data_IF_998714163277
#
_entry.id   IF_998714163277
#
_cell.length_a   1.000
_cell.length_b   1.000
_cell.length_c   1.000
_cell.angle_alpha   90.00
_cell.angle_beta   90.00
_cell.angle_gamma   90.00
#
_symmetry.space_group_name_H-M   'P 1'
#
loop_
_entity.id
_entity.type
_entity.pdbx_description
1 polymer ?
#
# COMPACT_ATOMS: atom_id res chain seq x y z
N UNK A 1 -24.76 31.82 -70.46
CA UNK A 1 -24.10 30.50 -70.27
C UNK A 1 -23.18 30.67 -69.23
N UNK A 2 -23.35 29.91 -68.12
CA UNK A 2 -22.66 30.02 -66.85
C UNK A 2 -22.11 31.11 -65.94
N UNK A 3 -23.21 31.19 -64.71
CA UNK A 3 -22.84 31.29 -63.58
C UNK A 3 -21.94 30.88 -63.01
N UNK A 4 -21.38 31.68 -61.73
CA UNK A 4 -21.41 31.44 -60.59
C UNK A 4 -20.28 30.82 -59.77
N UNK A 5 -19.22 31.03 -58.98
CA UNK A 5 -19.06 31.23 -57.96
C UNK A 5 -17.96 31.46 -57.28
N UNK A 6 -17.70 32.44 -56.32
CA UNK A 6 -16.51 32.46 -55.56
C UNK A 6 -16.64 31.58 -54.37
N UNK A 7 -15.15 30.79 -54.45
CA UNK A 7 -15.32 30.13 -53.68
C UNK A 7 -14.45 30.80 -52.38
N UNK A 8 -15.36 30.84 -51.04
CA UNK A 8 -15.60 31.45 -49.52
C UNK A 8 -14.16 30.21 -48.97
N UNK A 9 -12.90 30.45 -48.87
CA UNK A 9 -12.32 30.35 -47.87
C UNK A 9 -13.16 30.08 -46.67
N UNK A 10 -13.95 29.55 -46.19
CA UNK A 10 -14.21 29.29 -44.61
C UNK A 10 -13.03 28.29 -43.98
N UNK A 11 -12.52 29.03 -43.46
CA UNK A 11 -11.58 28.04 -42.04
C UNK A 11 -12.43 27.65 -41.19
N UNK A 12 -12.64 26.04 -41.53
CA UNK A 12 -13.10 25.04 -40.63
C UNK A 12 -12.49 24.83 -39.45
N UNK A 13 -12.38 25.56 -38.24
CA UNK A 13 -11.87 26.07 -36.67
C UNK A 13 -12.61 24.72 -36.08
N UNK A 14 -11.87 23.33 -36.55
CA UNK A 14 -12.41 22.40 -35.58
C UNK A 14 -11.19 22.46 -34.67
N UNK A 15 -11.53 23.25 -33.66
CA UNK A 15 -11.45 22.71 -32.10
C UNK A 15 -11.97 21.24 -31.49
N UNK A 16 -11.68 20.62 -32.41
CA UNK A 16 -12.19 18.82 -31.90
C UNK A 16 -10.62 18.63 -30.25
N UNK A 17 -10.45 19.30 -29.70
CA UNK A 17 -9.85 18.77 -28.31
C UNK A 17 -10.63 17.21 -28.24
N UNK A 18 -9.91 16.18 -29.32
CA UNK A 18 -10.11 15.35 -28.94
C UNK A 18 -10.12 14.20 -27.38
N UNK A 19 -11.08 14.65 -27.19
CA UNK A 19 -11.48 13.98 -25.28
C UNK A 19 -11.00 12.85 -25.25
N UNK A 20 -9.65 12.87 -24.90
CA UNK A 20 -9.00 11.34 -24.70
C UNK A 20 -9.51 10.28 -23.75
N UNK A 21 -10.18 9.32 -24.27
CA UNK A 21 -11.14 8.46 -23.99
C UNK A 21 -10.01 8.49 -22.14
N UNK A 22 -10.53 8.62 -21.15
CA UNK A 22 -9.65 8.16 -19.95
C UNK A 22 -10.76 6.90 -19.39
N UNK A 23 -9.57 6.22 -18.85
CA UNK A 23 -9.85 5.15 -18.01
C UNK A 23 -11.00 4.66 -17.14
N UNK A 24 -11.92 4.71 -16.96
CA UNK A 24 -12.90 4.38 -15.86
C UNK A 24 -11.97 4.51 -14.14
N UNK A 25 -10.72 3.62 -14.07
CA UNK A 25 -10.37 4.12 -13.11
C UNK A 25 -9.50 5.41 -12.68
N UNK A 26 -8.70 5.91 -13.69
CA UNK A 26 -8.23 7.22 -13.68
C UNK A 26 -9.25 8.51 -13.20
N UNK A 27 -10.49 8.22 -14.25
CA UNK A 27 -11.74 9.50 -13.69
C UNK A 27 -12.35 9.02 -12.01
N UNK A 28 -12.27 7.59 -11.76
CA UNK A 28 -12.20 7.43 -10.05
C UNK A 28 -11.31 7.85 -9.44
N UNK A 29 -10.45 7.73 -9.91
CA UNK A 29 -9.09 8.63 -8.52
C UNK A 29 -9.26 10.16 -8.72
N UNK A 30 -9.18 11.25 -9.97
CA UNK A 30 -9.56 12.43 -9.79
C UNK A 30 -10.72 12.89 -8.68
N UNK A 31 -11.97 12.22 -9.66
CA UNK A 31 -13.30 12.30 -8.55
C UNK A 31 -12.88 12.16 -6.96
N UNK A 32 -12.05 11.04 -6.73
CA UNK A 32 -12.29 10.82 -5.10
C UNK A 32 -11.28 11.49 -4.29
N UNK A 33 -10.12 12.01 -5.13
CA UNK A 33 -9.41 13.49 -4.59
C UNK A 33 -9.96 14.66 -4.72
N UNK A 34 -10.69 14.80 -5.02
CA UNK A 34 -11.76 15.90 -4.95
C UNK A 34 -12.83 16.13 -3.86
N UNK A 35 -12.90 15.45 -3.33
CA UNK A 35 -13.46 14.46 -2.24
C UNK A 35 -15.08 14.87 -2.80
N UNK A 36 -15.12 13.91 -3.77
CA UNK A 36 -16.41 13.41 -4.23
C UNK A 36 -16.79 11.91 -3.27
N UNK A 37 -17.79 12.09 -2.98
CA UNK A 37 -18.45 11.05 -2.41
C UNK A 37 -18.84 9.77 -3.68
N UNK A 38 -18.12 9.08 -4.48
CA UNK A 38 -18.37 8.49 -5.63
C UNK A 38 -19.49 6.57 -5.00
N UNK A 39 -19.14 6.22 -3.67
CA UNK A 39 -19.40 5.48 -3.01
C UNK A 39 -21.22 5.60 -2.88
N UNK A 40 -21.31 6.33 -2.21
CA UNK A 40 -22.95 6.50 -1.75
C UNK A 40 -23.82 6.27 -2.87
N UNK A 41 -23.48 6.83 -4.19
CA UNK A 41 -24.34 6.87 -5.60
C UNK A 41 -24.30 5.06 -6.06
N UNK A 42 -23.62 4.23 -5.44
CA UNK A 42 -23.29 2.48 -5.83
C UNK A 42 -23.15 1.93 -4.95
N UNK A 43 -24.13 1.55 -3.96
CA UNK A 43 -23.96 0.42 -3.34
C UNK A 43 -22.63 -0.23 -4.16
N UNK A 44 -22.69 -0.94 -5.10
CA UNK A 44 -20.98 -1.51 -5.44
C UNK A 44 -19.91 -0.97 -5.73
N UNK A 45 -20.33 0.05 -5.50
CA UNK A 45 -18.86 0.49 -6.04
C UNK A 45 -17.38 0.21 -5.56
N UNK A 46 -17.12 -0.30 -4.39
CA UNK A 46 -16.09 -1.27 -4.27
C UNK A 46 -15.59 -2.39 -4.31
N UNK A 47 -16.94 -3.02 -4.95
CA UNK A 47 -16.33 -4.51 -5.77
C UNK A 47 -16.40 -4.27 -6.94
N UNK A 48 -16.71 -3.36 -7.75
CA UNK A 48 -16.27 -2.85 -9.21
C UNK A 48 -14.98 -2.26 -9.20
N UNK A 49 -14.70 -1.33 -8.03
CA UNK A 49 -13.48 -0.61 -8.08
C UNK A 49 -12.26 -1.98 -7.62
N UNK A 50 -12.24 -2.78 -7.16
CA UNK A 50 -11.53 -4.00 -6.85
C UNK A 50 -11.23 -5.04 -8.04
N UNK A 51 -12.05 -4.79 -9.18
CA UNK A 51 -11.69 -5.65 -10.66
C UNK A 51 -10.86 -4.89 -11.81
N UNK A 52 -10.91 -3.35 -11.16
CA UNK A 52 -10.43 -2.64 -11.96
C UNK A 52 -8.73 -2.45 -11.68
N UNK A 53 -7.82 -3.06 -12.53
CA UNK A 53 -6.65 -2.96 -12.07
C UNK A 53 -5.84 -1.38 -11.64
N UNK A 54 -5.31 -1.66 -10.98
CA UNK A 54 -5.09 -0.27 -10.28
C UNK A 54 -4.26 0.42 -10.82
N UNK A 55 -3.94 1.94 -11.37
CA UNK A 55 -3.01 2.74 -11.88
C UNK A 55 -1.90 3.45 -11.13
N UNK A 56 -0.94 2.46 -10.14
CA UNK A 56 -0.23 2.77 -8.99
C UNK A 56 0.40 4.07 -9.23
N UNK A 57 1.26 4.29 -10.50
CA UNK A 57 1.79 5.49 -10.78
C UNK A 57 0.66 7.02 -10.92
N UNK A 58 -0.37 7.01 -11.20
CA UNK A 58 -1.11 7.57 -11.44
C UNK A 58 -1.95 7.84 -10.03
N UNK A 59 -2.47 7.03 -9.19
CA UNK A 59 -3.12 6.78 -8.00
C UNK A 59 -2.21 7.73 -6.98
N UNK A 60 -0.65 7.48 -6.86
CA UNK A 60 0.33 8.39 -6.24
C UNK A 60 0.30 9.54 -6.79
N UNK A 61 0.33 9.84 -7.49
CA UNK A 61 0.71 11.50 -8.50
C UNK A 61 -0.60 12.29 -8.62
N UNK A 62 -1.71 11.37 -8.19
CA UNK A 62 -2.99 12.24 -7.70
C UNK A 62 -2.84 12.64 -6.28
N UNK A 63 -2.34 11.93 -5.59
CA UNK A 63 -2.06 12.12 -3.89
C UNK A 63 -0.98 13.06 -3.82
N UNK A 64 -0.01 12.97 -4.54
CA UNK A 64 0.83 13.85 -4.04
C UNK A 64 0.78 15.11 -4.75
N UNK A 65 0.15 15.14 -4.95
CA UNK A 65 -0.08 17.08 -6.00
C UNK A 65 -1.57 17.66 -4.99
N UNK A 66 -1.97 17.15 -3.24
CA UNK A 66 -2.92 17.40 -3.00
C UNK A 66 -2.14 18.51 -2.41
N UNK A 67 -2.57 19.65 -2.90
CA UNK A 67 -2.09 20.69 -0.71
C UNK A 67 -2.64 20.05 0.26
N UNK A 68 -2.60 20.91 1.18
CA UNK A 68 -2.92 21.03 2.74
C UNK A 68 -4.89 20.91 2.65
N UNK A 69 -5.21 22.21 1.95
CA UNK A 69 -6.55 21.84 1.99
C UNK A 69 -7.19 21.04 1.22
N UNK A 70 -6.89 20.94 -0.19
CA UNK A 70 -7.36 19.64 -0.59
C UNK A 70 -7.34 18.31 0.03
N UNK A 71 -6.31 18.01 0.56
CA UNK A 71 -5.80 16.74 1.13
C UNK A 71 -7.10 16.44 2.29
N UNK A 72 -7.23 17.89 3.13
CA UNK A 72 -8.14 17.62 4.47
C UNK A 72 -9.82 17.66 3.44
N UNK A 73 -9.81 17.79 2.58
CA UNK A 73 -11.12 17.76 1.76
C UNK A 73 -11.03 16.01 1.72
N UNK A 74 -10.42 15.48 1.10
CA UNK A 74 -10.07 13.67 0.54
C UNK A 74 -10.07 13.27 1.70
N UNK A 75 -9.97 13.29 3.31
CA UNK A 75 -9.23 12.89 3.83
C UNK A 75 -10.73 11.77 4.44
N UNK A 76 -11.68 11.86 4.46
CA UNK A 76 -13.18 11.30 4.18
C UNK A 76 -12.50 9.74 3.19
N UNK A 77 -12.24 9.94 2.15
CA UNK A 77 -12.58 9.44 1.08
C UNK A 77 -11.01 8.55 1.16
N UNK A 78 -9.68 9.25 1.29
CA UNK A 78 -8.47 8.48 1.82
C UNK A 78 -8.85 7.01 2.59
N UNK A 79 -9.92 7.94 3.94
CA UNK A 79 -9.97 6.79 5.13
C UNK A 79 -11.19 5.72 4.88
N UNK A 80 -11.96 6.53 3.47
CA UNK A 80 -12.96 5.09 3.11
C UNK A 80 -11.79 3.71 2.05
N UNK A 81 -11.04 4.68 1.32
CA UNK A 81 -10.14 3.40 0.19
C UNK A 81 -9.07 2.76 1.39
N UNK A 82 -8.83 3.33 1.86
CA UNK A 82 -7.91 2.27 2.93
C UNK A 82 -8.58 1.30 3.99
N UNK A 83 -9.46 1.63 4.27
CA UNK A 83 -10.17 0.81 4.88
C UNK A 83 -11.08 -0.43 4.18
N UNK A 84 -11.69 -0.11 3.30
CA UNK A 84 -12.22 -0.73 2.40
C UNK A 84 -11.03 -2.05 1.33
N UNK A 85 -9.61 -0.93 1.41
CA UNK A 85 -8.34 -1.99 0.93
C UNK A 85 -8.56 -3.11 1.74
N UNK A 86 -8.41 -2.99 3.25
CA UNK A 86 -8.48 -3.71 4.25
C UNK A 86 -9.05 -4.75 3.96
N UNK A 87 -10.59 -4.43 4.27
CA UNK A 87 -11.77 -5.48 4.26
C UNK A 87 -11.48 -6.49 2.93
N UNK A 88 -11.19 -5.74 1.80
CA UNK A 88 -10.89 -6.85 0.51
C UNK A 88 -10.20 -7.81 0.43
N UNK A 89 -8.56 -7.75 1.88
CA UNK A 89 -7.47 -8.35 1.99
C UNK A 89 -8.51 -9.86 2.64
N UNK A 90 -9.75 -9.61 3.08
CA UNK A 90 -9.95 -10.83 3.56
C UNK A 90 -11.33 -11.34 2.24
N UNK A 91 -11.07 -11.07 1.17
CA UNK A 91 -11.75 -11.75 -0.01
C UNK A 91 -10.94 -12.89 -0.13
N UNK A 92 -12.08 -14.04 -1.28
CA UNK A 92 -11.99 -15.12 -1.70
C UNK A 92 -11.34 -14.97 -3.12
N UNK A 93 -11.45 -13.88 -3.62
CA UNK A 93 -11.63 -13.57 -5.11
C UNK A 93 -9.68 -12.75 -5.21
N UNK A 94 -8.68 -13.86 -5.41
CA UNK A 94 -7.55 -13.51 -5.74
C UNK A 94 -7.07 -11.91 -6.11
N UNK A 95 -7.78 -11.19 -7.47
CA UNK A 95 -7.82 -10.64 -8.60
C UNK A 95 -8.15 -9.52 -7.07
N UNK A 96 -9.15 -9.45 -6.51
CA UNK A 96 -9.27 -8.36 -5.85
C UNK A 96 -8.02 -7.98 -4.72
N UNK A 97 -7.93 -9.05 -3.99
CA UNK A 97 -7.25 -9.29 -3.04
C UNK A 97 -5.58 -8.26 -3.84
N UNK A 98 -5.10 -8.95 -4.52
CA UNK A 98 -3.81 -8.10 -5.33
C UNK A 98 -4.33 -6.65 -5.99
N UNK A 99 -5.20 -6.39 -6.31
CA UNK A 99 -5.15 -5.08 -6.69
C UNK A 99 -5.81 -3.99 -5.44
N UNK A 100 -6.51 -4.68 -4.68
CA UNK A 100 -7.14 -3.91 -2.86
C UNK A 100 -5.02 -3.95 -2.40
N UNK A 101 -4.54 -4.95 -2.21
CA UNK A 101 -2.60 -4.64 -1.77
C UNK A 101 -2.13 -3.97 -2.22
N UNK A 102 -2.29 -3.85 -3.77
CA UNK A 102 -1.30 -3.08 -4.91
C UNK A 102 -1.43 -1.44 -4.62
N UNK A 103 -3.46 -0.61 -4.42
CA UNK A 103 -4.06 0.25 -3.66
C UNK A 103 -3.78 0.65 -2.42
N UNK A 104 -3.06 -0.30 -1.66
CA UNK A 104 -2.61 0.30 -0.37
C UNK A 104 -1.19 0.22 0.03
N UNK A 105 -0.53 -0.32 -0.85
CA UNK A 105 0.49 0.26 -1.14
C UNK A 105 1.09 1.62 -1.82
N UNK A 106 0.64 1.62 -2.45
CA UNK A 106 0.34 3.39 -3.35
C UNK A 106 -0.21 4.26 -2.56
N UNK A 107 -1.57 4.04 -1.71
CA UNK A 107 -1.99 4.60 -0.77
C UNK A 107 -1.18 5.21 0.07
N UNK A 108 -0.09 4.04 0.49
CA UNK A 108 0.77 4.64 2.36
C UNK A 108 1.38 5.14 2.22
N UNK A 109 2.51 4.86 0.53
CA UNK A 109 3.42 5.43 0.01
C UNK A 109 3.35 7.11 -0.18
N UNK A 110 2.20 7.60 -1.61
CA UNK A 110 1.49 8.50 -1.03
C UNK A 110 1.43 10.09 -0.14
N UNK A 111 0.80 8.86 0.43
CA UNK A 111 0.18 9.52 2.16
C UNK A 111 1.12 10.07 2.83
N UNK A 112 2.16 9.44 3.45
CA UNK A 112 3.50 9.65 4.21
C UNK A 112 3.96 10.69 3.59
N UNK A 113 4.47 10.92 2.12
CA UNK A 113 4.82 11.89 1.31
C UNK A 113 4.38 12.98 1.95
N UNK A 114 2.64 13.22 1.14
CA UNK A 114 2.09 14.48 1.19
C UNK A 114 1.80 14.76 2.78
N UNK A 115 1.28 13.95 3.88
CA UNK A 115 1.33 14.35 4.59
C UNK A 115 2.47 15.01 5.91
N UNK A 116 4.04 14.46 5.55
CA UNK A 116 4.74 15.16 5.77
C UNK A 116 5.03 16.44 5.15
N UNK A 117 4.61 16.80 3.84
CA UNK A 117 4.79 18.00 3.26
C UNK A 117 3.53 18.94 3.79
N UNK A 118 2.63 18.69 3.99
CA UNK A 118 1.62 19.67 5.00
C UNK A 118 1.53 19.42 6.33
N UNK A 119 2.30 19.13 6.75
CA UNK A 119 2.51 19.02 8.32
C UNK A 119 1.33 18.30 9.36
N UNK A 120 0.80 17.43 8.26
CA UNK A 120 0.03 16.29 8.91
C UNK A 120 0.04 15.13 9.55
N UNK A 121 -0.90 14.56 10.72
CA UNK A 121 -0.35 12.95 11.21
C UNK A 121 -0.56 12.05 9.62
N UNK A 122 0.34 11.39 9.77
CA UNK A 122 -0.15 9.86 8.96
C UNK A 122 -1.14 9.40 9.34
N UNK A 123 -1.58 9.05 10.71
CA UNK A 123 -2.75 8.20 10.96
C UNK A 123 -4.43 8.76 10.95
N UNK A 124 -4.14 10.24 11.10
CA UNK A 124 -5.32 10.73 11.26
C UNK A 124 -5.46 10.31 9.98
N UNK A 125 -4.60 11.06 8.68
CA UNK A 125 -5.31 11.25 7.79
C UNK A 125 -5.18 9.55 6.76
N UNK A 126 -4.84 8.61 6.78
CA UNK A 126 -5.38 7.59 6.77
C UNK A 126 -5.89 6.65 7.14
N UNK A 127 -6.94 6.53 8.59
CA UNK A 127 -7.75 6.14 9.42
C UNK A 127 -8.39 6.68 10.64
N UNK A 128 -8.18 7.76 10.53
CA UNK A 128 -8.27 8.47 11.71
C UNK A 128 -8.14 7.84 13.02
N UNK A 129 -7.85 9.33 14.25
CA UNK A 129 -7.40 8.02 15.54
C UNK A 129 -8.03 6.83 15.72
N UNK A 130 -9.97 7.31 15.94
CA UNK A 130 -10.77 6.49 16.88
C UNK A 130 -10.64 4.80 16.42
N UNK A 131 -10.27 4.47 15.16
CA UNK A 131 -10.18 3.40 14.48
C UNK A 131 -9.05 2.86 14.07
N UNK A 132 -8.20 3.33 14.39
CA UNK A 132 -6.53 3.02 14.05
C UNK A 132 -6.27 1.44 14.94
N UNK A 133 -6.07 1.26 15.66
CA UNK A 133 -6.11 -0.03 16.48
C UNK A 133 -7.18 -1.26 15.68
N UNK A 134 -8.16 -0.84 15.49
CA UNK A 134 -8.75 -1.97 15.08
C UNK A 134 -8.44 -2.45 13.35
N UNK A 135 -8.18 -1.48 12.36
CA UNK A 135 -7.91 -1.15 11.15
C UNK A 135 -6.73 -1.96 11.25
N UNK A 136 -5.51 -1.46 11.93
CA UNK A 136 -4.10 -1.75 12.12
C UNK A 136 -3.92 -3.26 12.66
N UNK A 137 -4.88 -3.89 13.38
CA UNK A 137 -5.23 -5.30 13.78
C UNK A 137 -5.86 -6.27 12.74
N UNK A 138 -6.84 -5.97 12.03
CA UNK A 138 -7.39 -6.04 11.04
C UNK A 138 -6.14 -6.89 9.68
N UNK A 139 -5.72 -5.59 9.58
CA UNK A 139 -4.06 -5.25 7.97
C UNK A 139 -3.47 -6.47 8.70
N UNK A 140 -3.18 -6.61 9.92
CA UNK A 140 -2.19 -7.17 10.41
C UNK A 140 -2.09 -9.12 10.49
N UNK A 141 -3.33 -8.96 10.40
CA UNK A 141 -3.98 -10.43 10.65
C UNK A 141 -4.69 -10.87 9.28
N UNK A 142 -4.42 -9.93 8.38
CA UNK A 142 -4.64 -10.17 6.80
C UNK A 142 -3.30 -10.79 6.36
N UNK A 143 -2.30 -9.51 6.85
CA UNK A 143 -0.94 -10.10 6.01
C UNK A 143 -0.35 -11.48 7.08
N UNK A 144 -0.54 -11.73 7.69
CA UNK A 144 -0.44 -13.09 8.31
C UNK A 144 -1.13 -13.68 7.81
N UNK A 145 -2.52 -14.24 7.31
CA UNK A 145 -2.78 -14.88 6.44
C UNK A 145 -2.52 -15.15 4.91
N UNK A 146 -2.29 -14.11 4.70
CA UNK A 146 -1.24 -14.00 3.36
C UNK A 146 -0.11 -14.59 3.32
N UNK A 147 0.99 -13.93 3.79
CA UNK A 147 2.06 -14.84 4.31
C UNK A 147 2.05 -15.94 4.54
N UNK A 148 1.58 -17.12 5.11
CA UNK A 148 1.42 -17.99 5.72
C UNK A 148 0.74 -18.79 4.65
N UNK A 149 -0.06 -18.47 4.20
CA UNK A 149 -0.99 -19.37 3.34
C UNK A 149 -0.08 -19.81 2.09
N UNK A 150 -0.98 -20.70 1.44
CA UNK A 150 -0.14 -21.22 -0.24
C UNK A 150 -0.20 -20.35 -1.63
N UNK A 151 -0.67 -19.07 -1.07
CA UNK A 151 -1.04 -18.01 -2.01
C UNK A 151 0.09 -18.10 -2.94
N UNK A 152 0.41 -17.35 -4.27
CA UNK A 152 0.94 -17.52 -5.48
C UNK A 152 2.40 -16.13 -4.57
N UNK A 153 3.60 -16.51 -4.95
CA UNK A 153 4.77 -16.16 -4.44
C UNK A 153 4.37 -14.27 -4.18
N UNK A 154 4.40 -14.25 -5.87
CA UNK A 154 4.07 -12.88 -5.92
C UNK A 154 2.86 -12.24 -5.26
N UNK A 155 1.97 -12.77 -4.81
CA UNK A 155 1.41 -11.75 -3.63
C UNK A 155 1.84 -12.16 -1.87
N UNK A 156 2.77 -12.46 -1.88
CA UNK A 156 3.77 -12.79 -0.73
C UNK A 156 4.86 -11.37 -1.10
N UNK A 157 5.50 -11.44 -1.71
CA UNK A 157 6.21 -9.97 -2.24
C UNK A 157 5.61 -8.85 -1.76
N UNK A 158 4.63 -8.98 -2.89
CA UNK A 158 3.22 -7.53 -2.37
C UNK A 158 3.54 -7.25 -0.76
N UNK A 159 2.69 -8.44 -0.28
CA UNK A 159 2.57 -8.30 1.55
C UNK A 159 3.84 -8.22 2.36
N UNK A 160 4.67 -8.41 1.67
CA UNK A 160 6.61 -7.70 2.44
C UNK A 160 6.35 -6.49 1.96
N UNK A 161 6.42 -6.17 0.88
CA UNK A 161 6.43 -4.72 0.25
C UNK A 161 5.39 -3.90 1.04
N UNK A 162 4.39 -4.40 1.53
CA UNK A 162 3.68 -3.48 2.29
C UNK A 162 3.80 -3.19 3.69
N UNK A 163 4.52 -4.39 4.43
CA UNK A 163 4.56 -4.37 5.92
C UNK A 163 6.25 -3.45 5.28
N UNK A 164 7.39 -3.56 4.46
CA UNK A 164 8.07 -2.61 4.41
C UNK A 164 8.00 -1.07 4.29
N UNK A 165 7.23 -1.06 3.61
CA UNK A 165 6.93 0.67 3.55
C UNK A 165 6.00 0.56 5.12
N UNK A 166 5.29 0.38 5.72
CA UNK A 166 4.92 0.73 6.94
C UNK A 166 6.16 0.71 8.08
N UNK A 167 7.15 0.10 7.85
CA UNK A 167 8.10 0.58 8.53
C UNK A 167 9.42 1.61 8.19
N UNK A 168 9.45 1.39 7.18
CA UNK A 168 10.35 2.54 6.48
C UNK A 168 9.52 4.04 6.04
N UNK A 169 8.13 4.32 6.21
CA UNK A 169 7.85 5.76 5.93
C UNK A 169 8.06 6.33 6.98
N UNK A 170 8.76 6.63 7.79
CA UNK A 170 9.74 8.23 8.44
C UNK A 170 11.06 7.17 8.69
N UNK A 171 12.00 8.36 8.04
CA UNK A 171 13.42 8.48 8.26
C UNK A 171 13.92 8.19 9.58
N UNK A 172 13.36 8.53 10.83
CA UNK A 172 13.82 7.84 12.09
C UNK A 172 12.74 6.67 12.35
N UNK A 173 12.94 5.45 12.12
CA UNK A 173 12.11 3.92 12.67
C UNK A 173 11.73 4.57 14.29
N UNK A 174 11.86 4.84 15.06
CA UNK A 174 11.78 5.01 16.36
C UNK A 174 10.39 5.94 16.43
N UNK A 175 10.29 6.62 15.33
CA UNK A 175 8.98 7.82 15.53
C UNK A 175 8.15 7.22 14.79
N UNK A 176 8.06 5.64 13.99
CA UNK A 176 7.42 5.50 13.15
C UNK A 176 6.04 5.22 13.57
N UNK A 177 4.98 5.60 14.00
CA UNK A 177 3.74 5.43 14.11
C UNK A 177 2.99 4.31 13.29
N UNK A 178 3.13 3.93 12.52
CA UNK A 178 2.70 2.48 11.87
C UNK A 178 3.58 1.15 12.33
N UNK A 179 4.71 1.77 12.24
CA UNK A 179 5.71 0.76 13.17
C UNK A 179 5.16 0.17 14.41
N UNK A 180 4.85 0.94 15.12
CA UNK A 180 4.19 1.05 16.55
C UNK A 180 3.62 -0.51 16.85
N UNK A 181 2.22 -0.03 15.51
CA UNK A 181 0.77 -1.05 15.36
C UNK A 181 1.75 -2.62 14.62
N UNK A 182 2.59 -2.48 13.55
CA UNK A 182 3.73 -3.88 13.95
C UNK A 182 3.79 -4.25 14.63
N UNK A 183 4.80 -3.82 15.63
CA UNK A 183 4.95 -3.99 17.36
C UNK A 183 4.11 -4.42 18.29
N UNK A 184 2.83 -3.97 17.85
CA UNK A 184 2.03 -4.42 18.76
C UNK A 184 0.97 -5.39 18.42
N UNK A 185 0.98 -6.03 16.77
CA UNK A 185 0.18 -6.98 16.32
C UNK A 185 1.78 -8.10 15.38
N UNK A 186 2.60 -8.48 16.00
CA UNK A 186 3.67 -9.42 15.69
C UNK A 186 3.22 -10.08 14.39
N UNK A 187 4.26 -10.02 13.50
CA UNK A 187 4.57 -11.07 12.26
C UNK A 187 5.57 -11.72 12.36
N UNK A 188 6.23 -12.26 13.35
CA UNK A 188 7.25 -12.49 13.91
C UNK A 188 7.00 -14.19 13.01
N UNK A 189 6.16 -15.48 13.88
CA UNK A 189 5.99 -15.98 13.52
C UNK A 189 6.11 -17.02 12.17
N UNK A 190 5.33 -15.71 11.24
CA UNK A 190 5.32 -16.20 9.82
C UNK A 190 6.44 -15.85 8.97
N UNK A 191 7.35 -14.50 9.32
CA UNK A 191 8.67 -14.36 9.02
C UNK A 191 9.40 -15.34 8.87
N UNK A 192 9.61 -15.91 10.51
CA UNK A 192 10.58 -16.98 10.76
C UNK A 192 10.39 -18.28 9.68
N UNK A 193 8.80 -18.70 9.69
CA UNK A 193 8.34 -19.97 9.01
C UNK A 193 8.86 -19.28 7.30
N UNK A 194 8.80 -18.09 6.92
CA UNK A 194 9.77 -17.62 5.39
C UNK A 194 10.56 -18.32 5.40
N UNK A 195 11.64 -18.17 6.18
CA UNK A 195 12.60 -18.31 6.55
C UNK A 195 13.17 -19.91 6.45
N UNK A 196 12.42 -20.77 7.35
CA UNK A 196 12.60 -21.73 7.38
C UNK A 196 12.43 -23.01 5.89
N UNK A 197 11.61 -22.79 5.40
CA UNK A 197 10.99 -22.49 3.92
C UNK A 197 12.05 -22.66 2.99
N UNK A 198 12.86 -23.47 2.13
CA UNK A 198 13.66 -23.60 1.07
C UNK A 198 12.63 -22.66 0.16
N UNK A 199 11.91 -23.09 -0.53
CA UNK A 199 11.10 -22.25 -1.97
C UNK A 199 10.98 -20.40 -1.13
N UNK A 200 10.39 -20.49 -0.50
CA UNK A 200 9.77 -19.52 0.54
C UNK A 200 11.13 -18.18 0.41
N UNK A 201 12.19 -18.96 1.15
CA UNK A 201 13.53 -18.20 1.76
C UNK A 201 14.26 -17.74 0.21
N UNK A 202 14.20 -18.17 -0.56
CA UNK A 202 14.90 -17.52 -1.98
C UNK A 202 13.79 -17.05 -2.71
N UNK A 203 12.39 -16.65 -2.63
CA UNK A 203 11.86 -15.67 -3.32
C UNK A 203 11.56 -14.32 -2.45
N UNK A 204 11.93 -14.52 -1.27
CA UNK A 204 11.19 -13.64 -0.06
C UNK A 204 12.50 -12.96 0.92
N UNK A 205 13.39 -13.98 1.19
CA UNK A 205 14.18 -14.51 2.21
C UNK A 205 15.05 -12.58 2.58
N UNK A 206 15.21 -11.96 1.32
CA UNK A 206 15.74 -10.59 1.58
C UNK A 206 14.65 -9.50 2.23
N UNK A 207 13.89 -9.34 1.81
CA UNK A 207 12.53 -8.46 2.26
C UNK A 207 12.42 -8.83 3.46
N UNK A 208 12.61 -10.26 4.17
CA UNK A 208 12.40 -10.71 5.36
C UNK A 208 13.47 -10.65 6.32
N UNK A 209 14.62 -10.53 5.87
CA UNK A 209 15.80 -10.17 6.88
C UNK A 209 15.84 -8.37 6.70
N UNK A 210 15.21 -8.17 5.59
CA UNK A 210 15.18 -6.34 5.94
C UNK A 210 14.23 -6.04 7.22
N UNK A 211 13.12 -6.53 7.02
CA UNK A 211 12.13 -6.39 7.72
C UNK A 211 12.23 -6.75 9.08
N UNK A 212 13.03 -8.20 9.69
CA UNK A 212 13.29 -8.20 10.92
C UNK A 212 14.13 -7.34 11.40
N UNK A 213 15.56 -7.04 10.46
CA UNK A 213 16.45 -5.86 10.83
C UNK A 213 15.71 -4.44 10.98
N UNK A 214 14.62 -4.10 10.68
CA UNK A 214 14.07 -3.00 10.58
C UNK A 214 13.29 -2.92 12.43
N UNK A 215 12.40 -4.54 12.54
CA UNK A 215 11.98 -4.50 13.61
C UNK A 215 12.43 -5.04 14.84
N UNK A 216 13.58 -5.27 14.98
CA UNK A 216 14.53 -5.45 16.01
C UNK A 216 15.40 -4.05 16.20
N UNK A 217 15.27 -3.13 15.55
CA UNK A 217 16.16 -1.76 15.61
C UNK A 217 15.02 -0.72 15.98
N UNK A 218 13.54 -1.00 15.93
CA UNK A 218 12.71 -0.23 17.07
C UNK A 218 13.05 -0.06 18.24
N UNK A 219 13.41 1.13 18.38
CA UNK A 219 13.46 1.96 20.49
C UNK A 219 13.94 1.01 20.61
N UNK A 220 15.37 -0.20 20.05
CA UNK A 220 16.07 -0.85 20.99
C UNK A 220 16.77 0.09 22.06
N UNK A 221 17.14 1.28 22.36
CA UNK A 221 17.73 1.84 23.12
C UNK A 221 16.83 2.21 24.41
N UNK A 222 15.39 2.22 24.01
CA UNK A 222 14.18 2.91 25.26
C UNK A 222 12.83 1.87 25.87
N UNK A 223 13.29 0.52 24.96
CA UNK A 223 12.26 -0.42 25.58
C UNK A 223 12.64 -1.76 25.24
N UNK A 224 12.12 -2.93 26.24
CA UNK A 224 12.09 -3.92 26.00
C UNK A 224 11.74 -4.37 24.37
N UNK A 225 12.39 -4.87 23.44
CA UNK A 225 11.70 -5.09 21.90
C UNK A 225 11.14 -6.74 21.95
N UNK A 226 10.00 -6.98 21.78
CA UNK A 226 9.60 -8.04 21.91
C UNK A 226 10.09 -8.96 20.34
N UNK A 227 10.80 -8.38 19.52
CA UNK A 227 11.19 -9.31 18.11
C UNK A 227 12.68 -9.44 18.54
N UNK A 228 13.44 -8.50 19.28
CA UNK A 228 14.74 -9.17 19.85
C UNK A 228 14.81 -10.11 21.11
N UNK A 229 13.88 -10.02 21.83
CA UNK A 229 13.51 -11.17 23.18
C UNK A 229 13.07 -12.62 22.27
N UNK A 230 12.44 -12.39 21.24
CA UNK A 230 11.58 -13.32 20.45
C UNK A 230 13.13 -14.46 19.28
N UNK A 231 13.49 -13.50 18.65
CA UNK A 231 14.85 -13.73 18.47
C UNK A 231 16.03 -14.10 18.80
N UNK A 232 16.36 -14.00 20.33
CA UNK A 232 17.12 -13.95 21.27
C UNK A 232 16.76 -16.04 21.55
N UNK A 233 15.06 -16.26 21.68
CA UNK A 233 15.07 -17.35 22.60
C UNK A 233 14.55 -18.49 21.05
N UNK A 234 15.31 -18.36 19.95
CA UNK A 234 14.29 -18.82 18.83
C UNK A 234 14.73 -20.17 18.67
N UNK A 235 14.60 -21.70 18.82
CA UNK A 235 15.50 -22.22 18.55
C UNK A 235 14.51 -23.19 17.59
N UNK A 236 15.13 -22.65 16.60
CA UNK A 236 14.44 -23.39 14.89
C UNK A 236 15.86 -23.32 13.99
N UNK A 237 16.46 -24.17 13.99
CA UNK A 237 17.63 -24.03 13.68
C UNK A 237 17.29 -23.97 11.84
N UNK A 238 16.23 -24.68 11.42
CA UNK A 238 15.99 -24.74 9.36
C UNK A 238 16.44 -22.61 9.84
N UNK A 239 15.17 -22.29 10.53
CA UNK A 239 14.94 -20.68 10.08
C UNK A 239 16.82 -19.71 10.05
N UNK A 240 16.88 -20.22 11.31
CA UNK A 240 18.26 -19.70 11.80
C UNK A 240 19.35 -19.82 10.48
N UNK A 241 19.42 -21.19 10.18
CA UNK A 241 20.63 -21.56 8.87
C UNK A 241 19.82 -20.29 8.08
N UNK A 242 18.63 -20.43 7.53
CA UNK A 242 18.30 -19.65 6.52
C UNK A 242 18.55 -18.07 6.70
N UNK A 243 18.23 -17.47 7.59
CA UNK A 243 18.57 -16.32 8.03
C UNK A 243 20.14 -15.62 7.95
N UNK A 244 21.23 -16.75 7.66
CA UNK A 244 22.17 -16.72 7.79
C UNK A 244 22.76 -17.06 6.36
N UNK A 245 21.71 -17.71 5.61
CA UNK A 245 22.38 -18.25 4.10
C UNK A 245 21.89 -16.52 3.24
N UNK A 246 20.44 -16.24 3.98
CA UNK A 246 20.41 -14.83 3.33
C UNK A 246 21.23 -14.00 3.35
N UNK A 247 21.63 -13.46 4.30
CA UNK A 247 22.88 -12.15 4.94
C UNK A 247 23.99 -12.94 3.67
N UNK A 248 24.53 -13.86 3.88
CA UNK A 248 25.59 -14.50 3.27
C UNK A 248 25.47 -14.18 1.57
N UNK A 249 24.02 -14.46 1.17
CA UNK A 249 23.98 -13.81 -0.45
C UNK A 249 24.03 -12.58 -0.70
N UNK A 250 23.44 -11.68 0.15
CA UNK A 250 23.50 -10.36 0.14
C UNK A 250 24.50 -9.58 -0.03
N UNK A 251 25.35 -10.48 0.75
CA UNK A 251 26.95 -9.73 0.76
C UNK A 251 28.04 -9.94 0.05
N UNK A 252 27.64 -11.31 -1.15
CA UNK A 252 28.23 -11.56 -2.10
C UNK A 252 28.11 -11.20 -3.28
N UNK A 253 26.76 -10.39 -3.34
CA UNK A 253 26.29 -9.27 -4.66
C UNK A 253 27.34 -7.80 -4.76
#
# INVERSE_FOLDING_TARGET
MKETMATNSRKRSGSGSKRVLKEKIVQIYESFFRGEDLASQNPNFWDELFLLKPKVSHLESEIIRLNGEQLMMAKYNVNALFSQCIETLGNEHQLRVVYALQTLCALISAIYKTSVQCGFDVIDILMGFDMAEQRMKLLLEHCNSILSGDGAPNLKSLCLKLLLLMTTGNDNVSQNTLLEFVMLNSVFETLIHLLSDTQSRQDHGHDVVLLLTLLVNYRKPEAANPYIVKLSILDDEPALNGYGQVISWSLSE
#
